data_IF_397820655154
#
_entry.id   IF_397820655154
#
_cell.length_a   1.000
_cell.length_b   1.000
_cell.length_c   1.000
_cell.angle_alpha   90.00
_cell.angle_beta   90.00
_cell.angle_gamma   90.00
#
_symmetry.space_group_name_H-M   'P 1'
#
loop_
_entity.id
_entity.type
_entity.pdbx_description
1 polymer ?
#
# COMPACT_ATOMS: atom_id res chain seq x y z
N UNK A 1 -7.29 21.18 12.61
CA UNK A 1 -5.94 21.12 13.17
C UNK A 1 -5.82 19.58 12.96
N UNK A 2 -4.79 19.01 11.89
CA UNK A 2 -4.69 17.36 12.23
C UNK A 2 -4.20 16.97 13.86
N UNK A 3 -4.59 16.05 14.47
CA UNK A 3 -4.08 15.00 15.91
C UNK A 3 -2.93 15.07 15.70
N UNK A 4 -2.40 15.17 16.90
CA UNK A 4 -0.36 15.09 17.11
C UNK A 4 -0.21 13.00 16.54
N UNK A 5 -1.25 12.89 16.80
CA UNK A 5 -1.15 10.89 16.48
C UNK A 5 -1.32 11.01 14.78
N UNK A 6 -2.06 11.65 14.44
CA UNK A 6 -2.02 11.80 12.58
C UNK A 6 -1.21 12.05 12.38
N UNK A 7 -0.50 13.54 12.79
CA UNK A 7 1.00 13.59 11.90
C UNK A 7 1.97 13.26 12.18
N UNK A 8 2.00 12.32 12.93
CA UNK A 8 2.86 11.10 13.93
C UNK A 8 2.90 9.75 13.18
N UNK A 9 1.45 9.24 12.62
CA UNK A 9 1.24 8.20 11.89
C UNK A 9 2.28 8.69 10.44
N UNK A 10 1.43 9.80 9.87
CA UNK A 10 1.73 10.20 8.60
C UNK A 10 3.14 10.52 8.37
N UNK A 11 3.85 11.05 9.38
CA UNK A 11 5.65 10.98 9.09
C UNK A 11 6.30 9.52 9.91
N UNK A 12 5.08 8.46 9.91
CA UNK A 12 5.45 7.59 10.33
C UNK A 12 5.56 6.44 8.73
N UNK A 13 4.66 7.16 8.24
CA UNK A 13 4.49 6.24 6.68
C UNK A 13 5.85 6.94 5.90
N UNK A 14 6.02 8.19 5.72
CA UNK A 14 7.12 8.61 5.04
C UNK A 14 8.42 8.16 5.36
N UNK A 15 8.88 8.21 6.41
CA UNK A 15 9.87 7.59 7.19
C UNK A 15 10.34 5.98 6.75
N UNK A 16 9.10 5.50 6.71
CA UNK A 16 9.34 3.95 6.79
C UNK A 16 9.78 3.76 4.86
N UNK A 17 8.57 4.62 4.67
CA UNK A 17 9.03 4.48 2.66
C UNK A 17 10.08 4.85 2.42
N UNK A 18 10.68 5.77 2.90
CA UNK A 18 12.13 6.49 2.82
C UNK A 18 13.29 5.34 3.06
N UNK A 19 13.45 4.80 4.20
CA UNK A 19 14.16 4.01 4.90
C UNK A 19 14.12 2.74 4.34
N UNK A 20 12.93 1.93 3.78
CA UNK A 20 12.92 1.15 2.67
C UNK A 20 13.56 1.36 1.86
N UNK A 21 13.51 2.23 0.71
CA UNK A 21 14.17 2.87 -0.95
C UNK A 21 15.66 2.82 -0.39
N UNK A 22 16.15 3.54 0.81
CA UNK A 22 17.50 3.86 1.21
C UNK A 22 18.19 2.79 1.44
N UNK A 23 17.63 1.44 2.33
CA UNK A 23 18.12 0.18 2.54
C UNK A 23 18.79 -0.46 1.42
N UNK A 24 17.28 0.10 0.54
CA UNK A 24 17.45 -1.27 -0.57
C UNK A 24 18.02 -0.50 -1.92
N UNK A 25 18.89 0.50 -1.52
CA UNK A 25 19.51 1.17 -2.50
C UNK A 25 18.79 1.74 -3.62
N UNK A 26 17.52 1.31 -3.76
CA UNK A 26 16.76 1.57 -5.12
C UNK A 26 15.25 1.50 -4.36
N UNK A 27 14.38 2.45 -5.22
CA UNK A 27 12.96 2.97 -4.68
C UNK A 27 12.49 4.39 -5.69
N UNK A 28 11.39 4.48 -5.06
CA UNK A 28 11.02 5.78 -5.43
C UNK A 28 10.12 6.40 -4.34
N UNK A 29 11.37 7.34 -3.72
CA UNK A 29 10.91 7.95 -2.28
C UNK A 29 9.80 9.15 -2.48
N UNK A 30 10.02 9.88 -3.34
CA UNK A 30 8.86 11.24 -3.68
C UNK A 30 7.94 11.20 -3.11
N UNK A 31 7.01 10.12 -4.17
CA UNK A 31 5.94 10.12 -4.35
C UNK A 31 5.02 9.49 -2.57
N UNK A 32 5.51 8.89 -1.50
CA UNK A 32 5.86 8.72 -0.19
C UNK A 32 5.55 9.83 0.89
N UNK A 33 6.67 11.16 0.28
CA UNK A 33 6.39 12.25 0.71
C UNK A 33 4.93 12.58 0.73
N UNK A 34 4.78 12.82 -0.33
CA UNK A 34 3.59 13.80 -0.62
C UNK A 34 2.46 12.98 -0.62
N UNK A 35 2.35 11.72 -1.07
CA UNK A 35 0.68 10.72 -0.57
C UNK A 35 0.35 9.79 0.50
N UNK A 36 1.39 10.20 1.55
CA UNK A 36 1.11 9.59 2.44
C UNK A 36 0.02 10.50 3.66
N UNK A 37 0.01 11.73 3.25
CA UNK A 37 -1.28 11.83 4.39
C UNK A 37 -2.96 11.15 3.23
N UNK A 38 -2.77 11.41 2.20
CA UNK A 38 -4.14 10.76 1.50
C UNK A 38 -4.17 9.21 1.59
N UNK A 39 -2.88 8.84 1.64
CA UNK A 39 -2.86 7.44 2.31
C UNK A 39 -3.29 6.76 3.54
N UNK A 40 -2.64 7.56 4.94
CA UNK A 40 -3.61 7.37 5.94
C UNK A 40 -4.81 7.76 6.15
N UNK A 41 -5.35 8.74 5.75
CA UNK A 41 -6.66 9.27 5.35
C UNK A 41 -7.80 7.71 5.19
N UNK A 42 -7.11 7.61 3.73
CA UNK A 42 -7.91 6.48 3.41
C UNK A 42 -8.13 5.14 3.94
N UNK A 43 -6.97 4.36 4.34
CA UNK A 43 -6.56 3.28 4.99
C UNK A 43 -7.36 3.04 6.56
N UNK A 44 -7.66 4.80 7.55
CA UNK A 44 -7.97 4.74 9.06
C UNK A 44 -9.00 5.59 8.94
N UNK A 45 -9.78 6.09 7.94
CA UNK A 45 -10.89 7.19 7.90
C UNK A 45 -12.08 7.00 7.38
N UNK A 46 -11.85 6.17 5.84
CA UNK A 46 -12.84 5.72 4.48
C UNK A 46 -13.26 4.70 4.16
N UNK A 47 -11.75 3.75 4.27
CA UNK A 47 -12.18 2.33 3.86
C UNK A 47 -12.83 1.59 4.69
N UNK A 48 -13.76 0.50 4.36
CA UNK A 48 -14.31 -0.51 5.00
C UNK A 48 -13.18 -2.02 4.91
N UNK A 49 -12.60 -1.98 5.90
CA UNK A 49 -11.44 -2.94 5.56
C UNK A 49 -11.36 -3.69 6.72
N UNK A 50 -10.96 -4.98 6.54
CA UNK A 50 -10.33 -6.07 7.52
C UNK A 50 -9.15 -6.78 7.32
N UNK A 51 -8.11 -6.22 8.20
CA UNK A 51 -6.64 -6.51 7.79
C UNK A 51 -6.54 -8.17 8.29
N UNK A 52 -6.58 -8.59 9.25
CA UNK A 52 -7.15 -9.81 9.92
C UNK A 52 -8.58 -10.77 8.98
N UNK A 53 -8.56 -10.27 7.91
CA UNK A 53 -9.52 -10.98 7.41
C UNK A 53 -9.67 -9.99 5.59
N UNK A 54 -8.43 -10.20 5.11
CA UNK A 54 -8.22 -9.53 3.94
C UNK A 54 -8.45 -10.34 2.64
N UNK A 55 -9.15 -11.19 2.72
CA UNK A 55 -10.12 -12.07 1.68
C UNK A 55 -11.44 -11.79 2.07
N UNK A 56 -12.16 -10.93 2.80
CA UNK A 56 -12.96 -10.50 2.60
C UNK A 56 -13.77 -9.89 1.99
N UNK A 57 -15.43 -10.82 1.18
CA UNK A 57 -15.74 -10.32 -0.27
C UNK A 57 -15.83 -8.77 -0.70
N UNK A 58 -16.35 -8.49 0.63
CA UNK A 58 -17.13 -6.59 0.81
C UNK A 58 -16.44 -5.92 1.19
N UNK A 59 -14.72 -6.21 1.17
CA UNK A 59 -14.38 -5.11 1.83
C UNK A 59 -14.50 -4.08 0.81
N UNK A 60 -13.75 -2.79 0.82
CA UNK A 60 -13.21 -1.66 0.59
C UNK A 60 -12.09 -2.10 -0.89
N UNK A 61 -11.76 -2.12 -2.00
CA UNK A 61 -10.58 -2.41 -2.67
C UNK A 61 -9.87 -1.24 -2.70
N UNK A 62 -8.39 -1.42 -2.85
CA UNK A 62 -7.63 -0.34 -3.18
C UNK A 62 -6.39 -0.92 -4.14
N UNK A 63 -6.62 0.51 -5.21
CA UNK A 63 -5.73 -0.07 -6.13
C UNK A 63 -4.43 0.80 -6.32
N UNK A 64 -2.86 1.10 -6.05
CA UNK A 64 -2.13 1.10 -6.07
C UNK A 64 -1.61 1.83 -7.64
N UNK A 65 -2.82 2.24 -8.51
CA UNK A 65 -2.15 2.42 -9.90
C UNK A 65 -0.63 2.74 -10.60
N UNK A 66 -0.38 4.08 -9.47
CA UNK A 66 1.10 4.82 -9.68
C UNK A 66 1.73 3.40 -8.73
N UNK A 67 2.16 2.05 -9.37
CA UNK A 67 3.22 1.10 -8.52
C UNK A 67 4.36 1.35 -8.22
N UNK A 68 4.98 2.35 -8.58
CA UNK A 68 5.91 2.90 -8.40
C UNK A 68 6.40 3.32 -7.12
N UNK A 69 4.82 3.45 -6.37
CA UNK A 69 4.79 3.99 -4.89
C UNK A 69 4.79 3.08 -3.96
N UNK A 70 5.15 1.54 -4.18
CA UNK A 70 4.74 0.36 -3.53
C UNK A 70 5.62 0.68 -1.95
N UNK A 71 6.88 1.54 -1.82
CA UNK A 71 7.09 1.73 -0.43
C UNK A 71 5.98 1.87 0.44
N UNK A 72 4.92 2.82 0.14
CA UNK A 72 4.00 3.44 1.14
C UNK A 72 2.89 2.76 1.34
N UNK A 73 2.65 1.54 0.60
CA UNK A 73 1.79 0.57 0.30
C UNK A 73 1.97 -0.47 1.28
N UNK A 74 3.10 -0.84 1.13
CA UNK A 74 4.11 -2.07 1.86
C UNK A 74 4.14 -0.96 3.53
N UNK A 75 4.46 0.17 3.70
CA UNK A 75 4.66 0.75 4.90
C UNK A 75 2.94 0.97 5.38
N UNK A 76 2.31 1.43 5.05
CA UNK A 76 0.33 1.27 5.33
C UNK A 76 -0.26 -0.16 5.91
N UNK A 77 0.46 -0.97 4.90
CA UNK A 77 -0.05 -2.49 5.13
C UNK A 77 0.85 -3.38 6.84
N UNK A 78 1.88 -2.68 6.49
CA UNK A 78 2.78 -3.27 7.70
C UNK A 78 1.64 -2.06 9.56
N UNK A 79 1.73 -1.28 8.75
CA UNK A 79 1.32 -0.55 10.08
C UNK A 79 -0.34 -1.01 10.15
N UNK A 80 -0.84 -0.93 9.05
CA UNK A 80 -2.62 -1.56 9.54
C UNK A 80 -2.54 -3.36 10.02
N UNK A 81 -1.55 -4.27 9.79
CA UNK A 81 -1.06 -5.54 10.03
C UNK A 81 -1.79 -6.47 9.17
N UNK A 82 -1.72 -5.86 7.76
CA UNK A 82 -1.92 -6.90 7.24
C UNK A 82 -0.88 -8.18 7.34
N UNK A 83 -0.06 -8.40 8.13
CA UNK A 83 0.47 -9.59 8.43
C UNK A 83 2.19 -9.16 7.53
N UNK A 84 2.75 -8.28 6.92
CA UNK A 84 3.91 -7.83 6.82
C UNK A 84 4.48 -7.58 8.01
N UNK A 85 5.57 -8.00 8.19
CA UNK A 85 6.34 -7.79 9.38
C UNK A 85 7.43 -6.23 9.33
N UNK A 86 8.19 -5.71 10.13
CA UNK A 86 9.59 -4.85 10.04
C UNK A 86 10.50 -5.79 9.21
N UNK A 87 10.76 -7.12 9.53
CA UNK A 87 11.85 -7.44 8.55
C UNK A 87 11.06 -7.52 6.81
N UNK A 88 10.00 -7.90 6.62
CA UNK A 88 9.64 -8.18 5.32
C UNK A 88 9.68 -6.57 4.73
N UNK A 89 10.08 -5.31 5.45
CA UNK A 89 9.88 -3.98 4.87
C UNK A 89 11.16 -3.75 4.68
N UNK A 90 12.34 -4.60 5.56
CA UNK A 90 14.05 -4.55 5.23
C UNK A 90 14.02 -5.01 4.42
N UNK A 91 13.60 -5.99 4.01
CA UNK A 91 13.84 -7.00 2.78
C UNK A 91 13.07 -6.22 1.21
N UNK A 92 12.29 -4.91 1.10
CA UNK A 92 12.42 -4.18 -0.06
C UNK A 92 13.58 -4.64 -1.80
N UNK A 93 12.91 -4.92 -2.47
CA UNK A 93 13.09 -5.08 -3.44
C UNK A 93 13.81 -6.64 -3.40
N UNK A 94 14.29 -7.14 -2.26
CA UNK A 94 15.17 -8.05 -2.36
C UNK A 94 14.44 -9.60 -2.96
N UNK A 95 15.18 -10.40 -3.74
CA UNK A 95 15.07 -11.54 -4.43
C UNK A 95 14.03 -12.57 -2.93
N UNK A 96 12.76 -12.76 -3.72
CA UNK A 96 12.07 -13.75 -2.56
C UNK A 96 11.18 -12.88 -1.53
N UNK A 97 11.80 -11.74 -1.06
CA UNK A 97 10.71 -11.06 -0.38
C UNK A 97 8.90 -10.68 -0.42
N UNK A 98 8.28 -10.28 0.24
CA UNK A 98 7.00 -10.02 0.28
C UNK A 98 6.71 -8.41 -0.06
N UNK A 99 7.99 -7.63 -0.56
CA UNK A 99 7.62 -6.40 -0.86
C UNK A 99 8.44 -6.02 -2.04
N UNK A 100 8.24 -6.50 -3.47
CA UNK A 100 9.19 -6.38 -4.57
C UNK A 100 8.65 -5.02 -4.73
N UNK A 101 9.37 -4.68 -6.15
CA UNK A 101 9.56 -3.22 -6.29
C UNK A 101 8.40 -2.33 -7.08
N UNK A 102 7.49 -3.08 -7.32
CA UNK A 102 6.05 -2.98 -7.76
C UNK A 102 4.85 -3.92 -6.89
N UNK A 103 3.79 -3.85 -6.45
CA UNK A 103 2.83 -4.02 -6.18
C UNK A 103 2.32 -5.60 -7.04
N UNK A 104 2.38 -6.74 -6.08
CA UNK A 104 2.16 -8.54 -6.69
C UNK A 104 0.83 -8.55 -5.67
N UNK A 105 0.22 -8.78 -6.79
CA UNK A 105 -1.41 -9.48 -6.11
C UNK A 105 -1.08 -11.06 -5.11
N UNK A 106 -0.26 -11.83 -5.51
CA UNK A 106 -0.18 -13.39 -5.10
C UNK A 106 0.97 -13.26 -4.12
N UNK A 107 1.91 -12.16 -4.03
CA UNK A 107 2.98 -12.03 -2.99
C UNK A 107 2.83 -11.23 -1.64
N UNK A 108 1.82 -10.64 -1.74
CA UNK A 108 1.52 -9.93 -1.13
C UNK A 108 -0.08 -9.27 -0.51
N UNK A 109 -0.28 -10.05 0.67
CA UNK A 109 -1.37 -9.73 1.51
C UNK A 109 -1.68 -8.58 1.18
N UNK A 110 -3.06 -8.05 1.49
CA UNK A 110 -3.33 -6.71 1.00
C UNK A 110 -3.52 -6.10 -0.07
N UNK A 111 -2.41 -6.55 -1.24
CA UNK A 111 -2.35 -5.92 -2.44
C UNK A 111 -3.52 -6.46 -3.45
N UNK A 112 -4.55 -5.45 -3.89
CA UNK A 112 -5.56 -6.06 -4.54
C UNK A 112 -5.59 -6.42 -5.85
N UNK A 113 -4.27 -5.61 -6.26
CA UNK A 113 -4.00 -5.39 -7.82
C UNK A 113 -2.42 -5.94 -7.82
N UNK A 114 -1.75 -6.35 -9.06
CA UNK A 114 -0.44 -6.06 -9.53
C UNK A 114 -0.23 -4.96 -10.43
N UNK A 115 0.42 -4.02 -10.02
CA UNK A 115 0.91 -2.46 -10.88
C UNK A 115 2.25 -2.43 -10.85
N UNK A 116 2.56 -1.29 -11.93
CA UNK A 116 3.80 -0.90 -12.05
C UNK A 116 3.38 -0.45 -13.52
N UNK A 117 3.17 -1.10 -14.78
CA UNK A 117 2.63 -0.70 -16.02
C UNK A 117 1.44 0.75 -15.51
N UNK A 118 1.98 1.90 -15.79
CA UNK A 118 1.17 2.82 -16.35
C UNK A 118 0.12 2.94 -16.96
N UNK A 119 -0.98 3.41 -16.45
CA UNK A 119 -2.22 3.28 -17.02
C UNK A 119 -3.35 1.77 -16.97
N UNK A 120 -2.24 0.81 -16.27
CA UNK A 120 -3.09 -0.81 -15.95
C UNK A 120 -3.88 -0.17 -14.82
N UNK A 121 -3.57 -0.14 -13.66
CA UNK A 121 -4.34 0.01 -12.38
C UNK A 121 -5.55 0.33 -11.95
N UNK A 122 -6.00 1.72 -13.28
CA UNK A 122 -7.61 2.21 -13.05
C UNK A 122 -8.06 1.27 -14.23
N UNK A 123 -7.85 1.17 -15.09
CA UNK A 123 -9.07 0.32 -15.80
C UNK A 123 -9.08 -0.70 -15.01
N UNK A 124 -7.85 -1.84 -14.15
CA UNK A 124 -8.38 -2.93 -13.50
C UNK A 124 -9.28 -2.10 -12.02
N UNK A 125 -9.22 -1.51 -11.34
CA UNK A 125 -10.49 -0.81 -10.65
C UNK A 125 -11.22 -0.40 -11.09
N UNK A 126 -11.75 -0.07 -12.38
CA UNK A 126 -12.90 0.22 -13.17
C UNK A 126 -13.54 -1.38 -13.23
N UNK A 127 -13.11 -2.38 -13.54
CA UNK A 127 -13.54 -3.57 -13.94
C UNK A 127 -13.76 -4.01 -12.56
N UNK A 128 -13.39 -4.00 -11.13
CA UNK A 128 -13.41 -4.24 -9.82
C UNK A 128 -15.03 -3.27 -9.75
N UNK A 129 -15.11 -2.20 -9.85
CA UNK A 129 -16.38 -1.43 -9.53
C UNK A 129 -17.55 -2.44 -10.36
N UNK A 130 -17.43 -2.14 -11.84
CA UNK A 130 -18.54 -2.96 -12.29
C UNK A 130 -18.68 -4.19 -11.41
N UNK A 131 -17.81 -5.05 -11.29
CA UNK A 131 -18.15 -6.36 -10.78
C UNK A 131 -18.96 -6.18 -9.53
N UNK A 132 -18.20 -5.07 -8.87
CA UNK A 132 -19.31 -4.68 -7.30
C UNK A 132 -20.88 -4.54 -7.25
N UNK A 133 -21.45 -3.82 -8.83
CA UNK A 133 -22.26 -3.22 -9.14
C UNK A 133 -23.57 -4.45 -9.78
N UNK A 134 -22.22 -5.29 -10.12
CA UNK A 134 -23.32 -6.62 -10.64
C UNK A 134 -24.11 -7.58 -9.31
N UNK A 135 -23.03 -7.61 -8.66
CA UNK A 135 -23.33 -8.95 -7.38
C UNK A 135 -24.19 -8.31 -6.28
#
# INVERSE_FOLDING_TARGET
MTNKIEAKAIDTLRVLSVEQSTHAKSGHPGIALGAAPMVHTLFTKIMKIDPHNPDWINRDRFVLAAGHGSSLLYSVLHLADYGLSMSDLKQFRQYGSKTPGHPELVLTKGVDATSGPLGQGIPEAVGMAIAEEFL
#
